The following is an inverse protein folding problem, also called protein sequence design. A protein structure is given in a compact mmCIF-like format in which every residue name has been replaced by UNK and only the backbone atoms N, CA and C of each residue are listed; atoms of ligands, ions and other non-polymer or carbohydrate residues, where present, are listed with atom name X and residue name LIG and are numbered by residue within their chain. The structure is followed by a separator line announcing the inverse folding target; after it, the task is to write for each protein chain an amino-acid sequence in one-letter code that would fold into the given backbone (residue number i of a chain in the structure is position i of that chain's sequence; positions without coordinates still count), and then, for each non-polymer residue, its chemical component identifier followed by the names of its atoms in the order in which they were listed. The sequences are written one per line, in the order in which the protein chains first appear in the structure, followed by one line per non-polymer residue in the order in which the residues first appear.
data_IF_730581101784
#
_entry.id   IF_730581101784
#
_cell.length_a   1.000
_cell.length_b   1.000
_cell.length_c   1.000
_cell.angle_alpha   90.00
_cell.angle_beta   90.00
_cell.angle_gamma   90.00
#
_symmetry.space_group_name_H-M   'P 1'
#
loop_
_entity.id
_entity.type
_entity.pdbx_description
1 polymer ?
#
# COMPACT_ATOMS: atom_id res chain seq x y z
N UNK A 1 -25.08 -11.93 6.16
CA UNK A 1 -25.01 -10.75 5.32
C UNK A 1 -25.77 -11.12 4.24
N UNK A 2 -27.39 -10.44 4.58
CA UNK A 2 -28.12 -10.81 3.69
C UNK A 2 -28.34 -9.78 2.47
N UNK A 3 -27.40 -8.36 2.72
CA UNK A 3 -27.51 -7.55 2.09
C UNK A 3 -26.36 -6.71 1.65
N UNK A 4 -26.01 -5.88 0.84
CA UNK A 4 -24.45 -6.09 -0.16
C UNK A 4 -24.71 -4.28 0.52
N UNK A 5 -23.60 -4.09 1.90
CA UNK A 5 -23.63 -2.89 2.67
C UNK A 5 -23.47 -1.72 1.18
N UNK A 6 -22.49 -2.08 0.69
CA UNK A 6 -21.83 -1.39 -0.54
C UNK A 6 -23.00 -0.36 -1.69
N UNK A 7 -24.19 -1.10 -1.87
CA UNK A 7 -24.74 -1.01 -3.02
C UNK A 7 -25.70 0.47 -2.45
N UNK A 8 -26.20 0.48 -1.81
CA UNK A 8 -26.50 1.91 -1.06
C UNK A 8 -26.12 3.11 -1.43
N UNK A 9 -24.38 3.03 -1.38
CA UNK A 9 -23.45 4.05 -1.52
C UNK A 9 -23.92 5.06 -2.52
N UNK A 10 -23.66 6.26 -2.64
CA UNK A 10 -24.17 7.51 -3.66
C UNK A 10 -22.29 7.21 -4.51
N UNK A 11 -22.23 7.82 -5.54
CA UNK A 11 -21.15 7.47 -5.75
C UNK A 11 -19.45 7.69 -5.55
N UNK A 12 -20.07 9.42 -4.74
CA UNK A 12 -18.80 9.83 -3.98
C UNK A 12 -18.50 9.29 -2.76
N UNK A 13 -19.46 8.78 -2.01
CA UNK A 13 -19.34 7.71 -0.47
C UNK A 13 -18.35 6.94 -1.34
N UNK A 14 -19.10 6.10 -2.47
CA UNK A 14 -18.52 5.11 -2.62
C UNK A 14 -16.68 5.11 -3.23
N UNK A 15 -16.69 6.37 -3.88
CA UNK A 15 -15.11 6.99 -4.30
C UNK A 15 -14.64 6.95 -2.93
N UNK A 16 -14.91 7.54 -2.41
CA UNK A 16 -14.23 7.92 -0.49
C UNK A 16 -13.64 6.31 0.44
N UNK A 17 -14.96 5.87 0.16
CA UNK A 17 -15.05 4.62 0.69
C UNK A 17 -13.45 3.22 -0.45
N UNK A 18 -13.52 3.84 -1.40
CA UNK A 18 -12.56 3.04 -2.23
C UNK A 18 -11.16 3.63 -2.23
N UNK A 19 -10.77 4.76 -2.08
CA UNK A 19 -9.41 5.38 -1.80
C UNK A 19 -8.90 5.22 -0.28
N UNK A 20 -9.90 5.19 0.76
CA UNK A 20 -9.53 4.79 2.13
C UNK A 20 -9.25 3.36 2.42
N UNK A 21 -10.22 2.19 1.44
CA UNK A 21 -9.88 1.07 1.41
C UNK A 21 -7.77 0.43 1.34
N UNK A 22 -8.18 1.77 -0.16
CA UNK A 22 -6.80 1.18 -0.84
C UNK A 22 -5.61 1.95 0.57
N UNK A 23 -5.81 3.54 0.94
CA UNK A 23 -4.86 3.67 1.86
C UNK A 23 -4.55 2.85 2.95
N UNK A 24 -5.62 2.62 3.58
CA UNK A 24 -5.62 1.75 4.59
C UNK A 24 -4.97 0.52 5.00
N UNK A 25 -5.29 -0.06 3.75
CA UNK A 25 -4.52 -1.67 3.67
C UNK A 25 -2.77 -1.10 3.23
N UNK A 26 -2.70 -0.10 2.11
CA UNK A 26 -1.15 0.05 1.85
C UNK A 26 -0.79 0.51 3.77
N UNK A 27 -1.42 1.54 4.11
CA UNK A 27 -0.74 1.95 5.66
C UNK A 27 -0.09 0.64 6.68
N UNK A 28 -1.30 -0.53 6.58
CA UNK A 28 -1.36 -1.63 7.64
C UNK A 28 -0.29 -2.70 6.67
N UNK A 29 0.10 -2.76 5.52
CA UNK A 29 0.89 -3.50 5.14
C UNK A 29 2.43 -2.31 5.38
N UNK A 30 2.62 -1.85 5.42
CA UNK A 30 3.73 -0.46 5.68
C UNK A 30 4.23 -0.65 7.25
N UNK A 31 3.21 -0.43 8.27
CA UNK A 31 3.26 -1.18 9.42
C UNK A 31 4.16 -2.02 9.47
N UNK A 32 4.05 -3.16 8.86
CA UNK A 32 4.57 -4.66 8.72
C UNK A 32 6.17 -4.52 8.51
N UNK A 33 6.49 -3.55 7.75
CA UNK A 33 8.01 -3.11 7.10
C UNK A 33 8.06 -2.35 8.51
N UNK A 34 7.66 -1.18 9.03
CA UNK A 34 8.61 -0.09 9.73
C UNK A 34 8.69 -0.88 11.24
N UNK A 35 7.94 -1.39 11.38
CA UNK A 35 8.46 -2.42 13.02
C UNK A 35 9.52 -3.01 13.18
N UNK A 36 9.34 -3.98 11.78
CA UNK A 36 11.41 -4.33 12.34
C UNK A 36 12.01 -3.34 11.77
N UNK A 37 11.61 -2.70 10.35
CA UNK A 37 12.86 -1.54 9.97
C UNK A 37 13.38 -0.76 11.80
N UNK A 38 12.40 -0.59 12.35
CA UNK A 38 12.59 0.37 13.75
C UNK A 38 13.36 1.78 13.77
N UNK A 39 14.28 1.57 14.76
CA UNK A 39 15.21 2.96 14.45
C UNK A 39 16.01 2.91 12.95
N UNK A 40 16.82 3.92 12.77
CA UNK A 40 17.45 3.66 11.78
C UNK A 40 18.68 3.08 11.90
N UNK A 41 19.57 1.74 11.43
CA UNK A 41 20.76 1.47 11.83
C UNK A 41 20.55 0.37 13.07
N UNK A 42 19.54 -0.18 13.55
CA UNK A 42 18.62 -0.65 14.80
C UNK A 42 17.73 -1.89 14.34
N UNK A 43 17.66 -2.34 13.53
CA UNK A 43 16.33 -3.54 13.00
C UNK A 43 16.09 -4.38 14.40
N UNK A 44 14.78 -4.62 14.33
CA UNK A 44 14.62 -5.45 15.02
C UNK A 44 13.37 -6.96 14.37
N UNK A 45 14.30 -7.68 13.87
CA UNK A 45 13.90 -8.92 12.99
C UNK A 45 13.00 -9.43 13.57
N UNK A 46 12.69 -9.78 15.06
CA UNK A 46 11.95 -10.86 15.17
C UNK A 46 10.43 -9.92 15.62
N UNK A 47 10.59 -8.98 15.24
CA UNK A 47 8.95 -7.95 15.24
C UNK A 47 8.54 -8.21 13.66
N UNK A 48 8.94 -8.99 12.74
CA UNK A 48 8.35 -9.23 11.64
C UNK A 48 6.93 -10.33 11.67
N UNK A 49 6.17 -9.98 11.47
CA UNK A 49 5.28 -10.84 11.13
C UNK A 49 5.92 -11.95 10.21
N UNK A 50 5.35 -13.50 10.67
CA UNK A 50 5.60 -14.51 9.77
C UNK A 50 7.17 -15.05 9.85
N UNK A 51 7.53 -14.75 10.81
CA UNK A 51 8.96 -14.83 11.11
C UNK A 51 9.98 -16.45 10.96
N UNK A 52 8.69 -16.99 12.09
CA UNK A 52 9.23 -18.28 11.81
C UNK A 52 8.88 -18.86 10.62
N UNK A 53 8.12 -18.91 9.52
CA UNK A 53 7.54 -19.26 8.46
C UNK A 53 8.72 -18.48 7.86
N UNK A 54 9.43 -17.83 7.27
CA UNK A 54 10.30 -16.80 6.56
C UNK A 54 9.73 -16.19 5.67
N UNK A 55 8.38 -15.93 5.57
CA UNK A 55 7.27 -15.83 4.39
C UNK A 55 7.04 -14.02 4.39
N UNK A 56 7.73 -13.38 5.17
CA UNK A 56 7.30 -11.67 5.55
C UNK A 56 7.39 -11.27 4.39
N UNK A 57 8.04 -11.34 3.98
CA UNK A 57 8.47 -10.30 2.55
C UNK A 57 7.29 -11.32 1.10
N UNK A 58 7.39 -12.16 1.06
CA UNK A 58 6.42 -13.01 0.24
C UNK A 58 4.87 -12.95 0.80
N UNK A 59 4.35 -12.79 1.84
CA UNK A 59 3.20 -12.19 2.13
C UNK A 59 2.73 -10.81 2.44
N UNK A 60 3.59 -9.91 2.44
CA UNK A 60 3.79 -8.30 1.73
C UNK A 60 3.87 -7.95 0.04
N UNK A 61 4.46 -8.53 -0.47
CA UNK A 61 4.71 -8.58 -1.91
C UNK A 61 2.79 -9.14 -2.41
N UNK A 62 2.49 -9.84 -1.94
CA UNK A 62 0.76 -10.76 -1.43
C UNK A 62 0.21 -9.57 -1.70
N UNK A 63 -0.13 -8.96 -1.08
CA UNK A 63 -0.68 -7.64 -0.26
C UNK A 63 -0.25 -6.94 -1.60
N UNK A 64 0.59 -6.30 -1.95
CA UNK A 64 1.22 -5.35 -2.76
C UNK A 64 0.37 -5.57 -4.37
N UNK A 65 0.59 -6.85 -4.69
CA UNK A 65 -0.04 -7.03 -5.87
C UNK A 65 -1.85 -6.95 -5.66
N UNK A 66 -2.00 -7.16 -4.76
CA UNK A 66 -3.49 -7.50 -4.70
C UNK A 66 -4.27 -5.94 -4.45
N UNK A 67 -3.32 -4.81 -3.81
CA UNK A 67 -3.47 -3.74 -4.21
C UNK A 67 -3.81 -3.18 -5.56
N UNK A 68 -2.08 -3.31 -6.31
CA UNK A 68 -2.41 -2.91 -7.23
C UNK A 68 -3.05 -3.59 -8.70
N UNK A 69 -3.80 -4.47 -8.19
CA UNK A 69 -4.95 -5.61 -9.04
C UNK A 69 -5.92 -4.61 -8.58
N UNK A 70 -6.56 -4.24 -7.62
CA UNK A 70 -7.70 -3.51 -6.95
C UNK A 70 -7.67 -1.87 -7.39
N UNK A 71 -6.41 -1.29 -7.35
CA UNK A 71 -5.91 0.42 -8.51
C UNK A 71 -6.23 0.16 -9.65
N UNK A 72 -6.31 -0.74 -10.32
CA UNK A 72 -6.96 -1.15 -11.45
C UNK A 72 -8.18 -1.67 -11.80
N UNK A 73 -9.03 -2.79 -10.65
CA UNK A 73 -9.91 -3.54 -11.37
C UNK A 73 -9.99 -3.87 -12.35
N UNK A 74 -9.69 -4.42 -12.97
CA UNK A 74 -10.07 -4.81 -14.69
C UNK A 74 -10.18 -3.95 -15.32
N UNK A 75 -9.63 -2.20 -15.64
CA UNK A 75 -9.98 -1.13 -16.22
C UNK A 75 -10.88 -0.27 -15.51
N UNK A 76 -11.45 -0.42 -14.40
CA UNK A 76 -12.78 -0.08 -13.98
C UNK A 76 -12.56 0.40 -12.52
N UNK A 77 -11.26 0.64 -12.13
CA UNK A 77 -10.87 0.97 -10.77
C UNK A 77 -10.47 2.42 -10.48
N UNK A 78 -9.91 2.75 -9.54
CA UNK A 78 -8.95 4.09 -9.46
C UNK A 78 -8.57 4.91 -10.54
N UNK A 79 -7.80 3.78 -11.50
CA UNK A 79 -6.95 4.31 -12.37
C UNK A 79 -7.56 4.84 -13.13
N UNK A 80 -9.06 4.11 -14.19
CA UNK A 80 -10.01 4.59 -14.97
C UNK A 80 -10.73 5.73 -14.25
N UNK A 81 -10.89 5.59 -12.51
CA UNK A 81 -12.06 6.62 -12.76
C UNK A 81 -11.23 8.35 -12.40
N UNK A 82 -9.81 8.27 -12.19
CA UNK A 82 -8.56 9.19 -12.48
C UNK A 82 -8.71 9.87 -14.41
N UNK A 83 -8.31 8.23 -14.92
CA UNK A 83 -8.68 9.17 -16.18
C UNK A 83 -9.67 10.03 -16.92
N UNK A 84 -10.79 9.27 -16.42
CA UNK A 84 -11.88 9.81 -17.01
C UNK A 84 -12.02 11.08 -15.92
N UNK A 85 -11.64 11.85 -15.70
CA UNK A 85 -11.42 13.16 -15.05
C UNK A 85 -10.15 13.79 -15.66
N UNK A 86 -9.91 13.53 -16.26
CA UNK A 86 -8.69 14.00 -16.62
C UNK A 86 -7.50 13.98 -16.26
N UNK A 87 -7.44 13.41 -15.05
CA UNK A 87 -6.04 13.18 -14.42
C UNK A 87 -4.94 12.59 -14.65
N UNK A 88 -4.89 12.20 -15.74
CA UNK A 88 -3.80 10.80 -16.51
C UNK A 88 -2.95 10.93 -16.08
N UNK A 89 -2.32 11.93 -15.77
CA UNK A 89 -0.75 12.38 -15.22
C UNK A 89 -0.48 11.70 -14.05
N UNK A 90 -1.65 11.64 -13.44
CA UNK A 90 -1.62 11.49 -11.55
C UNK A 90 -1.86 10.03 -12.38
N UNK A 91 -2.88 9.11 -12.63
CA UNK A 91 -2.91 8.09 -12.34
C UNK A 91 -1.52 7.24 -13.15
N UNK A 92 -0.94 7.71 -14.32
CA UNK A 92 0.54 7.56 -14.86
C UNK A 92 1.06 6.99 -13.67
N UNK A 93 1.17 8.45 -12.42
CA UNK A 93 2.85 8.21 -11.52
C UNK A 93 2.05 7.19 -10.16
N UNK A 94 0.76 7.09 -10.11
CA UNK A 94 0.49 6.06 -8.99
C UNK A 94 0.50 4.82 -9.76
N UNK A 95 0.26 4.38 -11.17
CA UNK A 95 0.73 2.93 -11.77
C UNK A 95 2.13 2.85 -11.88
N UNK A 96 2.95 3.71 -12.25
CA UNK A 96 4.20 3.94 -12.34
C UNK A 96 5.12 3.45 -10.94
N UNK A 97 4.62 3.80 -9.98
CA UNK A 97 4.92 3.75 -8.24
C UNK A 97 4.41 2.36 -8.00
N UNK A 98 3.80 1.39 -8.24
CA UNK A 98 3.17 0.40 -8.27
C UNK A 98 4.38 -0.62 -8.80
N UNK A 99 4.52 -0.61 -10.19
CA UNK A 99 5.27 -1.26 -11.33
C UNK A 99 6.70 -1.09 -10.25
N UNK A 100 7.50 0.23 -9.92
CA UNK A 100 8.51 -0.03 -9.63
C UNK A 100 8.68 -0.66 -8.37
N UNK A 101 7.42 -0.22 -7.06
CA UNK A 101 7.43 -1.31 -6.00
C UNK A 101 7.39 -2.66 -6.15
N UNK A 102 6.60 -2.81 -7.35
CA UNK A 102 6.30 -4.41 -7.64
C UNK A 102 7.93 -5.41 -7.99
N UNK A 103 8.76 -4.34 -9.33
CA UNK A 103 9.74 -5.20 -10.50
C UNK A 103 10.79 -4.80 -9.04
N UNK A 104 11.15 -4.59 -7.92
CA UNK A 104 12.04 -4.16 -7.27
C UNK A 104 11.94 -5.11 -6.04
N UNK A 105 10.71 -5.28 -5.81
CA UNK A 105 10.36 -6.18 -4.50
C UNK A 105 11.46 -7.01 -4.21
N UNK A 106 12.16 -7.42 -2.98
CA UNK A 106 12.89 -8.22 -2.41
C UNK A 106 12.82 -9.74 -3.56
N UNK A 107 14.04 -10.37 -3.73
CA UNK A 107 14.05 -11.86 -3.78
C UNK A 107 13.77 -12.38 -2.56
N UNK A 108 14.29 -11.91 -1.39
CA UNK A 108 14.29 -12.75 -0.18
C UNK A 108 12.86 -12.88 0.08
N UNK A 109 12.55 -14.40 1.17
CA UNK A 109 11.04 -14.48 1.65
C UNK A 109 10.97 -14.05 2.62
N UNK A 110 11.79 -13.60 3.74
CA UNK A 110 11.84 -13.62 5.07
C UNK A 110 12.71 -12.24 5.19
N UNK A 111 12.32 -11.32 5.87
CA UNK A 111 12.26 -9.74 6.40
C UNK A 111 12.73 -9.77 8.01
N UNK A 112 12.83 -11.10 8.05
CA UNK A 112 13.79 -11.35 9.37
C UNK A 112 15.44 -11.72 9.17
N UNK A 113 15.27 -12.62 8.35
CA UNK A 113 16.70 -12.87 7.47
C UNK A 113 17.69 -11.76 6.50
N UNK A 114 16.45 -10.73 6.18
CA UNK A 114 16.70 -9.88 5.73
C UNK A 114 17.76 -8.70 6.20
N UNK A 115 16.99 -8.18 7.54
CA UNK A 115 17.39 -7.90 8.57
C UNK A 115 18.99 -7.98 9.28
N UNK A 116 19.43 -9.25 8.96
CA UNK A 116 20.35 -9.66 9.65
C UNK A 116 21.91 -8.98 9.12
N UNK A 117 21.84 -8.23 7.91
CA UNK A 117 22.70 -7.77 7.59
C UNK A 117 22.29 -6.11 6.84
N UNK A 118 23.60 -5.61 6.65
CA UNK A 118 23.75 -4.49 6.29
C UNK A 118 22.81 -4.04 4.78
N UNK A 119 23.25 -4.94 3.93
CA UNK A 119 22.40 -4.72 2.59
C UNK A 119 21.26 -5.19 2.58
N UNK A 120 20.50 -5.97 3.05
CA UNK A 120 19.54 -6.58 3.31
C UNK A 120 18.61 -5.35 4.06
N UNK A 121 18.84 -4.81 5.21
CA UNK A 121 18.67 -3.51 5.32
C UNK A 121 18.15 -2.65 4.29
N UNK A 122 18.80 -2.09 3.75
CA UNK A 122 19.24 -0.98 2.91
C UNK A 122 18.07 -1.24 2.01
N UNK A 123 18.20 -2.39 1.36
CA UNK A 123 16.97 -2.70 0.69
C UNK A 123 15.53 -2.71 1.07
N UNK A 124 15.48 -3.32 2.09
CA UNK A 124 14.12 -3.35 3.38
C UNK A 124 13.73 -1.89 2.96
N UNK A 125 14.61 -0.77 3.36
CA UNK A 125 14.75 0.54 3.42
C UNK A 125 14.30 1.34 1.97
N UNK A 126 15.30 0.69 1.09
CA UNK A 126 14.62 1.24 0.11
C UNK A 126 12.98 1.18 -0.49
N UNK A 127 13.13 -0.14 -0.29
CA UNK A 127 11.21 -0.42 -0.52
C UNK A 127 10.17 -0.10 0.16
N UNK A 128 10.46 0.36 1.59
CA UNK A 128 9.55 1.23 2.40
C UNK A 128 9.30 2.28 1.67
N UNK A 129 10.87 2.76 1.13
CA UNK A 129 10.24 4.56 0.44
C UNK A 129 9.56 4.28 -0.50
N UNK A 130 9.51 3.48 -1.47
CA UNK A 130 9.00 3.32 -2.13
C UNK A 130 7.38 3.27 -2.01
N UNK A 131 7.08 2.65 -0.90
CA UNK A 131 5.77 3.02 -0.64
C UNK A 131 5.12 4.06 0.21
N UNK A 132 6.24 4.75 0.77
CA UNK A 132 5.88 6.05 1.33
C UNK A 132 5.46 7.13 -0.13
N UNK A 133 6.02 6.71 -0.84
CA UNK A 133 5.96 7.57 -2.01
C UNK A 133 4.29 7.32 -2.60
N UNK A 134 4.31 5.69 -2.56
CA UNK A 134 2.68 5.58 -3.19
C UNK A 134 1.81 5.69 -2.47
N UNK A 135 1.88 5.56 -0.99
CA UNK A 135 1.45 6.35 -0.06
C UNK A 135 0.74 8.05 -0.04
N UNK A 136 2.16 8.81 -0.37
CA UNK A 136 1.99 9.94 -0.54
C UNK A 136 0.72 10.18 -1.65
N UNK A 137 1.08 9.79 -2.60
CA UNK A 137 -0.11 9.70 -3.84
C UNK A 137 -1.19 9.65 -3.59
N UNK A 138 -1.54 8.39 -3.51
CA UNK A 138 -2.65 8.00 -2.86
C UNK A 138 -3.53 8.51 -1.82
N UNK A 139 -2.90 8.68 -0.59
CA UNK A 139 -3.86 9.79 0.49
C UNK A 139 -3.86 11.18 0.12
N UNK A 140 -2.52 11.50 -0.56
CA UNK A 140 -2.98 13.27 -0.60
C UNK A 140 -3.22 13.97 -2.06
N UNK A 141 -2.40 13.49 -2.89
CA UNK A 141 -2.77 13.37 -4.17
C UNK A 141 -4.12 12.84 -5.16
N UNK A 142 -4.44 11.79 -4.63
CA UNK A 142 -5.45 11.31 -5.29
C UNK A 142 -7.00 11.76 -4.68
N UNK A 143 -6.78 11.52 -3.27
CA UNK A 143 -8.09 12.00 -2.53
C UNK A 143 -8.17 13.51 -2.53
N UNK A 144 -7.43 14.51 -2.98
CA UNK A 144 -7.74 16.34 -3.42
C UNK A 144 -8.46 16.19 -4.11
N UNK A 145 -7.47 15.36 -5.42
CA UNK A 145 -8.54 15.17 -6.69
C UNK A 145 -9.56 14.97 -7.22
N UNK A 146 -9.95 14.04 -6.33
CA UNK A 146 -11.20 13.24 -6.13
C UNK A 146 -12.74 13.78 -5.25
N UNK A 147 -11.50 14.68 -4.92
CA UNK A 147 -12.51 15.83 -4.04
C UNK A 147 -12.41 15.14 -2.26
N UNK A 148 -12.32 13.95 -2.40
CA UNK A 148 -12.84 13.27 -1.06
C UNK A 148 -11.45 13.44 0.41
N UNK A 149 -12.18 13.82 1.20
CA UNK A 149 -11.85 13.63 2.66
C UNK A 149 -11.46 12.28 3.49
N UNK A 150 -10.12 11.93 3.32
CA UNK A 150 -9.97 10.66 3.87
C UNK A 150 -9.85 10.86 5.46
N UNK A 151 -10.72 10.39 6.60
CA UNK A 151 -10.49 10.28 7.49
C UNK A 151 -9.49 10.21 8.16
N UNK A 152 -8.80 11.15 9.53
CA UNK A 152 -7.89 11.23 9.82
C UNK A 152 -7.85 9.86 11.18
N UNK A 153 -8.88 8.89 11.25
CA UNK A 153 -8.31 8.06 12.34
C UNK A 153 -8.84 6.57 11.73
N UNK A 154 -8.83 6.39 10.52
CA UNK A 154 -9.59 5.38 9.70
C UNK A 154 -8.26 4.05 10.10
N UNK A 155 -7.32 4.26 10.27
CA UNK A 155 -6.18 2.88 11.22
C UNK A 155 -5.53 3.23 12.54
N UNK A 156 -6.62 4.21 13.24
CA UNK A 156 -6.27 3.93 14.52
C UNK A 156 -7.90 3.78 15.34
N UNK A 157 -7.85 2.83 15.42
CA UNK A 157 -9.33 1.70 15.89
C UNK A 157 -10.04 2.19 16.93
N UNK A 158 -11.30 2.54 16.77
CA UNK A 158 -12.57 2.35 17.22
C UNK A 158 -12.58 1.11 17.88
#
# INVERSE_FOLDING_TARGET
WAENPWKSLQKTEWESEYISLLSNQLEYSMKKLSRPLAKIGHPRPYFSESWRSETSLSNLKANLESLHQLYFANGKGLDALLRAQGKTQLADRVAYQFDMALETWPEDKSLFSALQSVDGYRLVLAQYNKLEQLKYLIHEEVAIELGVVIGFNATDGD
#
